data_IF_718015332414
#
_entry.id   IF_718015332414
#
_cell.length_a   1.000
_cell.length_b   1.000
_cell.length_c   1.000
_cell.angle_alpha   90.00
_cell.angle_beta   90.00
_cell.angle_gamma   90.00
#
_symmetry.space_group_name_H-M   'P 1'
#
loop_
_entity.id
_entity.type
_entity.pdbx_description
1 polymer ?
#
# COMPACT_ATOMS: atom_id res chain seq x y z
N UNK A 1 12.19 17.55 2.70
CA UNK A 1 11.53 16.43 1.79
C UNK A 1 10.72 15.51 2.40
N UNK A 2 9.58 15.15 1.83
CA UNK A 2 8.79 14.14 2.35
C UNK A 2 9.43 12.63 2.01
N UNK A 3 9.37 12.28 3.50
CA UNK A 3 10.26 10.40 3.03
C UNK A 3 8.73 9.82 3.86
N UNK A 4 8.85 9.19 2.81
CA UNK A 4 8.02 7.47 3.42
C UNK A 4 8.63 6.05 3.62
N UNK A 5 8.10 5.82 4.84
CA UNK A 5 8.62 5.10 5.85
C UNK A 5 7.83 3.83 5.63
N UNK A 6 7.84 3.01 4.95
CA UNK A 6 7.22 1.58 5.40
C UNK A 6 7.89 0.16 5.56
N UNK A 7 6.89 -0.67 6.54
CA UNK A 7 7.15 -1.59 7.27
C UNK A 7 7.02 -2.74 6.19
N UNK A 8 8.35 -3.60 6.49
CA UNK A 8 8.21 -4.82 5.94
C UNK A 8 8.56 -6.35 6.77
N UNK A 9 8.02 -5.87 8.06
CA UNK A 9 8.76 -6.89 9.14
C UNK A 9 7.87 -8.12 9.34
N UNK A 10 6.60 -8.06 8.84
CA UNK A 10 6.12 -8.98 9.07
C UNK A 10 5.74 -9.63 8.17
N UNK A 11 5.51 -11.60 7.97
CA UNK A 11 5.11 -12.56 7.29
C UNK A 11 3.94 -12.55 6.89
N UNK A 12 3.27 -13.40 5.90
CA UNK A 12 1.66 -13.87 6.11
C UNK A 12 1.90 -15.36 7.24
N UNK A 13 0.35 -15.22 7.59
CA UNK A 13 0.23 -16.02 8.66
C UNK A 13 0.60 -17.75 7.98
N UNK A 14 0.37 -17.70 6.89
CA UNK A 14 0.58 -19.50 6.66
C UNK A 14 2.19 -19.39 6.13
N UNK A 15 2.71 -18.13 6.63
CA UNK A 15 4.52 -18.46 6.91
C UNK A 15 4.82 -18.35 4.74
N UNK A 16 4.17 -17.80 3.96
CA UNK A 16 4.26 -18.18 2.57
C UNK A 16 5.66 -17.01 2.37
N UNK A 17 5.51 -15.86 3.07
CA UNK A 17 6.67 -15.02 2.83
C UNK A 17 6.23 -13.64 2.84
N UNK A 18 6.85 -12.84 3.08
CA UNK A 18 6.59 -11.46 3.34
C UNK A 18 5.28 -10.75 2.89
N UNK A 19 3.97 -10.16 4.28
CA UNK A 19 3.30 -9.72 3.42
C UNK A 19 2.81 -8.61 2.39
N UNK A 20 3.84 -7.97 2.49
CA UNK A 20 4.09 -7.01 1.25
C UNK A 20 4.66 -7.08 0.05
N UNK A 21 4.62 -8.61 -0.42
CA UNK A 21 4.84 -9.44 -1.89
C UNK A 21 3.34 -10.07 -2.12
N UNK A 22 2.47 -10.19 -1.34
CA UNK A 22 0.66 -10.38 -1.69
C UNK A 22 0.82 -10.25 -2.89
N UNK A 23 0.60 -10.67 -3.37
CA UNK A 23 -0.05 -10.19 -4.69
C UNK A 23 -1.45 -9.72 -5.05
N UNK A 24 -1.63 -8.12 -5.12
CA UNK A 24 -2.86 -6.85 -5.77
C UNK A 24 -2.76 -6.92 -7.05
N UNK A 25 -3.92 -7.12 -7.55
CA UNK A 25 -4.40 -6.59 -9.11
C UNK A 25 -2.95 -7.14 -9.70
N UNK A 26 -2.41 -6.52 -10.66
CA UNK A 26 -0.96 -6.83 -11.59
C UNK A 26 0.30 -6.43 -10.94
N UNK A 27 0.00 -6.11 -9.39
CA UNK A 27 1.24 -6.11 -8.40
C UNK A 27 1.46 -6.65 -7.14
N UNK A 28 1.92 -6.33 -6.18
CA UNK A 28 2.25 -6.70 -5.28
C UNK A 28 1.86 -5.34 -4.04
N UNK A 29 1.18 -5.66 -2.96
CA UNK A 29 0.80 -5.39 -1.46
C UNK A 29 1.83 -3.77 -1.43
N UNK A 30 2.82 -4.20 -2.01
CA UNK A 30 4.24 -2.97 -1.77
C UNK A 30 3.93 -2.32 -2.65
N UNK A 31 3.85 -2.46 -4.12
CA UNK A 31 3.55 -1.90 -5.24
C UNK A 31 2.17 -0.58 -4.48
N UNK A 32 0.98 -0.94 -4.08
CA UNK A 32 0.13 -0.18 -3.85
C UNK A 32 0.39 0.69 -2.59
N UNK A 33 1.47 -0.21 -1.38
CA UNK A 33 2.05 0.93 -0.55
C UNK A 33 2.74 2.40 -0.72
N UNK A 34 3.54 2.09 -1.90
CA UNK A 34 4.87 2.65 -2.88
C UNK A 34 3.64 4.07 -3.66
N UNK A 35 3.02 3.45 -4.43
CA UNK A 35 2.08 4.20 -5.30
C UNK A 35 1.13 5.47 -4.29
N UNK A 36 0.63 5.12 -3.40
CA UNK A 36 -0.39 5.74 -2.02
C UNK A 36 1.14 6.86 -1.47
N UNK A 37 2.23 6.20 -0.98
CA UNK A 37 3.22 7.06 -0.69
C UNK A 37 3.96 8.15 -1.61
N UNK A 38 3.87 8.15 -2.77
CA UNK A 38 4.74 8.84 -3.60
C UNK A 38 3.27 9.50 -4.42
N UNK A 39 1.65 9.60 -4.08
CA UNK A 39 0.57 10.23 -4.13
C UNK A 39 0.92 11.34 -2.35
N UNK A 40 1.21 11.05 -1.80
CA UNK A 40 1.79 11.85 -0.23
C UNK A 40 2.45 12.91 -0.88
N UNK A 41 3.21 12.41 -2.00
CA UNK A 41 4.41 13.86 -2.42
C UNK A 41 5.48 13.11 -1.85
N UNK A 42 5.75 11.66 -1.41
CA UNK A 42 6.86 11.55 -0.93
C UNK A 42 8.04 11.27 -2.31
N UNK A 43 9.41 11.79 -1.53
CA UNK A 43 10.08 11.57 -2.82
C UNK A 43 11.71 10.76 -2.47
N UNK A 44 11.49 10.21 -1.60
CA UNK A 44 12.05 9.35 -0.69
C UNK A 44 12.06 8.48 -0.02
N UNK A 45 12.15 7.11 -0.29
CA UNK A 45 11.47 6.00 0.59
C UNK A 45 12.89 4.85 1.01
N UNK A 46 12.13 4.63 2.43
CA UNK A 46 12.90 3.78 3.54
C UNK A 46 11.88 2.70 3.66
N UNK A 47 12.47 1.31 3.49
CA UNK A 47 12.33 0.50 3.85
C UNK A 47 12.18 -0.47 4.90
N UNK A 48 11.38 -0.51 5.94
CA UNK A 48 11.90 -1.54 7.14
C UNK A 48 11.87 -2.64 7.32
N UNK A 49 13.36 -3.40 6.95
CA UNK A 49 13.16 -4.99 6.76
C UNK A 49 14.55 -5.69 7.58
N UNK A 50 13.42 -6.01 8.79
CA UNK A 50 14.52 -6.56 10.06
C UNK A 50 15.00 -7.75 9.64
N UNK A 51 14.20 -8.82 9.09
CA UNK A 51 14.61 -9.82 8.60
C UNK A 51 14.84 -9.67 6.93
N UNK A 52 15.70 -10.45 6.05
CA UNK A 52 16.19 -10.26 4.90
C UNK A 52 15.87 -10.92 4.46
N UNK A 53 14.81 -10.94 3.56
CA UNK A 53 13.73 -11.49 2.35
C UNK A 53 14.45 -11.40 1.38
N UNK A 54 15.10 -12.31 0.28
CA UNK A 54 15.81 -12.40 -1.11
C UNK A 54 14.95 -12.18 -1.84
N UNK A 55 13.50 -12.19 -1.65
CA UNK A 55 12.61 -11.67 -3.18
C UNK A 55 12.10 -10.37 -3.35
N UNK A 56 12.56 -9.88 -1.25
CA UNK A 56 11.79 -8.21 -1.05
C UNK A 56 13.21 -7.69 -1.68
N UNK A 57 14.45 -7.79 -1.45
CA UNK A 57 15.19 -7.35 -2.00
C UNK A 57 15.80 -6.80 -3.39
N UNK A 58 15.15 -8.13 -4.07
CA UNK A 58 15.50 -8.11 -5.72
C UNK A 58 14.34 -7.04 -6.02
N UNK A 59 13.51 -7.49 -5.06
CA UNK A 59 12.18 -6.65 -5.36
C UNK A 59 12.24 -4.28 -5.27
N UNK A 60 12.69 -4.38 -4.30
CA UNK A 60 13.68 -3.40 -3.56
C UNK A 60 14.95 -2.47 -4.60
N UNK A 61 15.74 -3.16 -5.47
CA UNK A 61 16.54 -2.91 -6.06
C UNK A 61 16.29 -2.98 -7.95
N UNK A 62 15.14 -3.77 -7.72
CA UNK A 62 14.22 -3.39 -9.29
C UNK A 62 13.92 -2.29 -9.49
N UNK A 63 13.41 -1.51 -8.14
CA UNK A 63 12.39 -0.16 -7.89
C UNK A 63 13.92 0.65 -8.30
N UNK A 64 14.70 0.42 -7.43
CA UNK A 64 15.96 1.50 -7.80
C UNK A 64 16.12 1.68 -8.79
N UNK A 65 16.62 0.31 -9.73
CA UNK A 65 17.32 0.77 -11.20
C UNK A 65 15.94 1.30 -12.12
N UNK A 66 15.14 1.25 -11.25
CA UNK A 66 13.88 2.18 -12.02
C UNK A 66 13.70 3.68 -11.84
N UNK A 67 14.77 4.55 -11.36
CA UNK A 67 14.77 5.61 -10.38
C UNK A 67 14.09 5.71 -9.22
N UNK A 68 13.35 4.85 -8.80
CA UNK A 68 13.36 5.34 -6.94
C UNK A 68 14.57 5.48 -6.09
N UNK A 69 13.84 6.40 -5.86
CA UNK A 69 14.96 6.72 -4.46
C UNK A 69 14.21 5.92 -3.12
N UNK A 70 15.33 4.93 -2.80
CA UNK A 70 15.30 3.96 -2.34
C UNK A 70 16.23 3.35 -0.93
N UNK A 71 15.88 3.41 -0.20
CA UNK A 71 16.57 2.92 1.02
C UNK A 71 16.49 2.02 1.53
N UNK A 72 17.14 0.75 1.77
CA UNK A 72 16.27 -0.12 3.21
C UNK A 72 17.09 0.02 5.08
N UNK A 73 16.52 -0.07 5.95
CA UNK A 73 17.32 -0.18 7.15
C UNK A 73 16.71 -1.58 7.99
N UNK A 74 17.14 -1.75 8.59
CA UNK A 74 16.96 -3.01 9.90
C UNK A 74 16.67 -3.10 11.07
N UNK A 75 17.00 -1.51 11.74
CA UNK A 75 16.90 -0.68 12.74
C UNK A 75 16.21 0.42 12.70
N UNK A 76 16.06 0.78 14.20
CA UNK A 76 15.96 2.42 14.63
C UNK A 76 17.02 3.32 14.39
N UNK A 77 18.53 2.69 14.75
CA UNK A 77 19.50 3.37 14.70
C UNK A 77 20.20 3.79 13.22
N UNK A 78 19.55 2.54 12.85
CA UNK A 78 20.12 2.71 10.81
C UNK A 78 19.00 4.25 10.67
N UNK A 79 17.69 3.74 10.78
CA UNK A 79 16.43 4.81 10.31
C UNK A 79 17.17 6.56 10.57
N UNK A 80 17.47 6.81 11.78
CA UNK A 80 18.53 7.82 11.76
C UNK A 80 19.46 9.37 10.82
N UNK A 81 19.81 7.87 10.56
CA UNK A 81 21.61 8.03 9.52
C UNK A 81 20.63 8.51 7.90
N UNK A 82 19.19 8.05 7.69
CA UNK A 82 18.29 8.35 6.29
C UNK A 82 17.83 9.60 6.34
N UNK A 83 17.48 10.57 7.70
CA UNK A 83 16.51 11.77 7.47
C UNK A 83 16.95 12.73 8.25
N UNK A 84 17.04 13.41 7.33
CA UNK A 84 17.50 14.57 8.40
C UNK A 84 16.07 15.79 9.29
N UNK A 85 16.59 16.88 10.04
CA UNK A 85 15.58 17.19 10.92
C UNK A 85 14.54 18.09 10.74
N UNK A 86 14.85 18.09 9.21
CA UNK A 86 13.70 19.32 8.17
C UNK A 86 12.75 18.64 7.56
N UNK A 87 12.75 17.01 7.40
CA UNK A 87 12.18 16.30 6.51
C UNK A 87 11.22 15.74 7.05
N UNK A 88 10.09 15.47 6.81
CA UNK A 88 8.62 15.00 6.91
C UNK A 88 8.05 13.29 6.65
N UNK A 89 8.27 12.54 7.75
CA UNK A 89 8.27 11.54 7.78
C UNK A 89 6.55 10.92 7.70
N UNK A 90 6.20 10.03 6.63
CA UNK A 90 4.77 9.20 6.53
C UNK A 90 5.48 7.78 6.57
N UNK A 91 5.26 7.28 8.06
CA UNK A 91 5.32 6.19 8.18
C UNK A 91 3.69 5.43 7.98
N UNK A 92 3.85 3.95 7.07
CA UNK A 92 3.02 2.75 6.85
C UNK A 92 3.33 1.58 7.91
N UNK A 93 2.28 1.09 8.13
CA UNK A 93 2.73 -0.11 8.78
C UNK A 93 2.35 -1.38 7.75
N UNK A 94 3.04 -2.63 8.26
CA UNK A 94 3.20 -3.67 7.47
C UNK A 94 1.38 -3.95 7.32
N UNK A 95 0.99 -4.40 6.02
CA UNK A 95 -0.55 -4.76 5.52
C UNK A 95 -1.37 -3.68 5.26
N UNK A 96 -0.98 -2.18 6.19
CA UNK A 96 -1.88 -1.73 5.99
C UNK A 96 -1.66 -0.19 4.53
N UNK A 97 -2.98 -0.32 3.98
CA UNK A 97 -3.59 0.39 2.79
C UNK A 97 -4.17 1.24 2.98
N UNK A 98 -4.01 2.58 2.74
CA UNK A 98 -5.30 4.14 3.20
C UNK A 98 -5.80 4.23 1.75
N UNK A 99 -7.06 4.82 1.68
CA UNK A 99 -8.20 5.28 0.70
C UNK A 99 -7.24 6.11 0.19
N UNK A 100 -8.03 6.64 -1.13
CA UNK A 100 -7.82 8.33 -1.48
C UNK A 100 -8.50 9.35 -0.90
N UNK A 101 -8.86 8.74 0.05
CA UNK A 101 -9.70 10.17 0.52
C UNK A 101 -8.31 10.46 2.18
N UNK A 102 -8.14 9.41 2.41
CA UNK A 102 -6.67 9.52 3.56
C UNK A 102 -5.48 9.92 2.73
N UNK A 103 -5.14 9.37 1.54
CA UNK A 103 -3.98 9.50 0.74
C UNK A 103 -4.22 11.11 0.72
N UNK A 104 -5.57 11.75 0.29
CA UNK A 104 -5.88 13.41 -0.08
C UNK A 104 -5.74 14.45 1.10
N UNK A 105 -6.00 13.38 2.19
CA UNK A 105 -6.03 14.57 4.06
C UNK A 105 -4.61 14.39 4.03
N UNK A 106 -3.63 13.46 3.78
CA UNK A 106 -2.22 13.26 4.16
C UNK A 106 -1.13 14.57 2.56
N UNK A 107 -1.94 14.50 1.83
CA UNK A 107 -1.00 15.35 1.01
C UNK A 107 -1.25 16.92 1.05
N UNK A 108 -2.12 17.43 1.59
CA UNK A 108 -2.33 18.52 1.62
C UNK A 108 -1.54 19.50 2.44
N UNK A 109 -1.44 19.21 3.84
CA UNK A 109 -0.16 19.83 4.31
C UNK A 109 0.30 18.84 4.89
N UNK A 110 1.74 18.77 5.65
CA UNK A 110 2.79 18.14 6.11
C UNK A 110 2.45 18.57 7.79
N UNK A 111 1.56 18.28 8.45
CA UNK A 111 1.38 17.61 9.40
C UNK A 111 1.57 16.79 10.78
N UNK A 112 2.04 17.08 11.25
CA UNK A 112 2.31 15.56 12.13
C UNK A 112 0.57 15.30 12.84
N UNK A 113 0.47 14.23 12.06
CA UNK A 113 -0.61 13.71 12.36
C UNK A 113 -1.01 12.13 12.66
N UNK A 114 -1.51 11.12 13.47
CA UNK A 114 -2.03 10.01 13.93
C UNK A 114 -3.44 9.53 13.56
N UNK A 115 -3.22 8.84 12.43
CA UNK A 115 -4.53 7.95 12.18
C UNK A 115 -4.96 7.14 13.38
N UNK A 116 -6.44 7.41 13.70
CA UNK A 116 -6.95 6.41 14.77
C UNK A 116 -8.39 5.82 14.41
N UNK A 117 -8.99 4.99 15.71
CA UNK A 117 -9.96 4.51 15.31
C UNK A 117 -10.46 4.19 16.86
N UNK A 118 -12.03 4.78 17.14
CA UNK A 118 -12.28 3.91 18.42
C UNK A 118 -12.15 2.77 18.60
N UNK A 119 -11.82 2.34 19.86
CA UNK A 119 -11.72 1.18 20.32
C UNK A 119 -13.80 0.41 20.33
N UNK A 120 -13.27 -0.50 19.56
CA UNK A 120 -14.26 -1.49 19.12
C UNK A 120 -13.83 -3.51 19.12
N UNK A 121 -14.69 -4.14 19.59
CA UNK A 121 -14.00 -5.52 19.22
C UNK A 121 -13.61 -5.87 17.87
N UNK A 122 -14.07 -5.03 16.78
CA UNK A 122 -13.51 -4.84 15.19
C UNK A 122 -12.56 -4.92 15.01
N UNK A 123 -11.61 -4.11 15.43
CA UNK A 123 -10.79 -3.47 15.73
C UNK A 123 -9.35 -3.93 16.38
N UNK A 124 -9.81 -5.14 16.72
CA UNK A 124 -8.49 -5.78 17.82
C UNK A 124 -7.20 -5.96 16.89
N UNK A 125 -7.23 -6.03 15.66
CA UNK A 125 -5.84 -6.19 14.70
C UNK A 125 -4.75 -4.87 15.20
N UNK A 126 -5.45 -4.06 15.14
CA UNK A 126 -5.13 -2.89 15.35
C UNK A 126 -4.24 -2.34 16.64
N UNK A 127 -3.41 -1.76 16.90
CA UNK A 127 -2.47 -0.89 18.37
C UNK A 127 -3.17 -0.54 18.84
N UNK A 128 -3.15 -0.92 20.54
CA UNK A 128 -3.89 0.07 21.37
C UNK A 128 -3.26 0.95 21.70
N UNK A 129 -3.89 2.33 21.28
CA UNK A 129 -2.93 3.28 22.11
C UNK A 129 -3.42 3.82 23.48
N UNK A 130 -4.48 3.66 23.97
CA UNK A 130 -5.42 3.76 25.22
C UNK A 130 -6.83 3.12 25.55
N UNK A 131 -7.35 3.41 26.56
CA UNK A 131 -8.61 2.90 26.54
C UNK A 131 -9.49 2.94 25.87
N UNK A 132 -9.59 3.89 24.76
CA UNK A 132 -10.44 4.82 24.19
C UNK A 132 -9.88 4.35 22.38
N UNK A 133 -9.20 4.51 22.50
CA UNK A 133 -8.80 4.24 20.67
C UNK A 133 -7.25 3.81 20.23
N UNK A 134 -7.57 2.94 19.19
CA UNK A 134 -6.38 1.79 18.51
C UNK A 134 -5.41 3.27 17.25
N UNK A 135 -4.45 2.80 17.12
CA UNK A 135 -3.69 3.13 15.91
C UNK A 135 -4.30 2.27 14.82
N UNK A 136 -4.47 3.30 13.47
CA UNK A 136 -4.26 2.68 12.50
C UNK A 136 -3.35 2.36 11.14
N UNK A 137 -2.17 2.13 12.22
CA UNK A 137 -0.99 1.97 11.29
C UNK A 137 -0.14 2.86 10.36
N UNK A 138 -0.61 4.33 10.49
CA UNK A 138 -0.15 5.33 9.93
C UNK A 138 0.07 6.38 10.35
N UNK A 139 0.82 6.90 10.98
CA UNK A 139 1.44 8.51 11.55
C UNK A 139 2.24 9.29 10.72
N UNK A 140 2.07 10.60 10.57
CA UNK A 140 2.67 11.43 9.85
C UNK A 140 3.67 12.46 10.86
N UNK A 141 5.06 12.79 10.86
CA UNK A 141 5.75 13.33 11.70
C UNK A 141 7.24 14.29 11.29
N UNK A 142 7.40 14.96 11.98
CA UNK A 142 8.94 15.70 11.81
C UNK A 142 9.55 14.51 11.75
N UNK A 143 10.92 14.77 11.22
CA UNK A 143 11.89 13.62 11.25
C UNK A 143 12.59 14.45 12.14
N UNK A 144 12.26 15.03 12.83
CA UNK A 144 13.36 15.83 14.52
C UNK A 144 13.29 14.88 15.36
N UNK A 145 11.63 14.22 15.23
CA UNK A 145 10.93 13.25 16.30
C UNK A 145 11.82 11.62 16.76
N UNK A 146 12.59 11.29 15.57
CA UNK A 146 13.17 10.18 15.47
C UNK A 146 14.30 10.06 16.25
N UNK A 147 14.72 11.56 16.90
CA UNK A 147 16.04 11.46 17.43
C UNK A 147 15.37 10.75 18.94
N UNK A 148 14.21 10.60 19.57
CA UNK A 148 13.97 10.17 20.83
C UNK A 148 13.98 8.40 20.21
N UNK A 149 14.52 8.15 19.04
CA UNK A 149 14.07 6.72 18.61
C UNK A 149 15.90 6.27 18.94
N UNK A 150 17.02 6.88 18.74
CA UNK A 150 18.17 6.73 18.84
C UNK A 150 18.87 5.63 19.97
N UNK A 151 17.79 6.00 21.55
CA UNK A 151 18.21 5.29 22.55
C UNK A 151 17.23 4.16 22.81
N UNK A 152 16.62 3.62 21.76
CA UNK A 152 15.33 2.64 21.63
C UNK A 152 16.10 1.64 21.51
N UNK A 153 16.29 0.45 21.74
CA UNK A 153 16.81 -1.24 21.54
C UNK A 153 16.46 -1.55 20.32
N UNK A 154 17.40 -1.62 19.42
CA UNK A 154 17.38 -2.49 18.04
C UNK A 154 16.16 -3.63 18.04
N UNK A 155 15.90 -4.42 18.75
CA UNK A 155 14.97 -5.89 19.28
C UNK A 155 13.37 -5.31 19.62
N UNK A 156 13.30 -3.69 19.24
CA UNK A 156 11.98 -3.00 19.28
C UNK A 156 11.59 -2.50 17.96
N UNK A 157 10.08 -2.92 18.26
CA UNK A 157 9.24 -2.88 16.69
C UNK A 157 9.04 -1.55 16.67
N UNK A 158 10.00 -1.34 15.39
CA UNK A 158 10.16 0.63 15.13
C UNK A 158 8.53 1.57 14.63
N UNK A 159 7.53 0.44 14.40
CA UNK A 159 6.08 0.95 14.37
C UNK A 159 6.16 1.50 15.75
N UNK A 160 5.76 0.49 16.72
CA UNK A 160 5.40 1.08 18.72
C UNK A 160 6.37 1.94 18.44
N UNK A 161 7.37 1.90 18.18
CA UNK A 161 8.56 3.08 18.64
C UNK A 161 7.75 4.11 18.05
N UNK A 162 7.79 4.77 16.88
CA UNK A 162 7.47 5.41 16.34
C UNK A 162 6.08 6.08 17.32
N UNK A 163 4.87 4.91 17.21
CA UNK A 163 3.73 5.40 17.76
C UNK A 163 3.83 5.80 19.50
N UNK A 164 4.45 5.68 19.79
CA UNK A 164 4.96 6.24 21.19
C UNK A 164 5.59 7.47 21.45
N UNK A 165 7.06 7.60 20.66
CA UNK A 165 7.12 8.55 20.18
C UNK A 165 5.92 9.88 19.91
N UNK A 166 5.49 9.70 18.89
CA UNK A 166 4.14 10.28 18.53
C UNK A 166 2.91 10.75 19.51
N UNK A 167 2.48 9.73 20.44
CA UNK A 167 2.19 9.93 21.67
C UNK A 167 2.27 10.80 23.01
N UNK A 168 3.85 10.16 22.77
CA UNK A 168 4.42 11.39 23.63
C UNK A 168 4.91 13.05 23.54
N UNK A 169 4.88 12.49 22.38
CA UNK A 169 4.92 14.49 21.81
C UNK A 169 3.34 15.00 21.29
N UNK A 170 2.38 14.63 21.88
CA UNK A 170 1.06 15.09 21.36
C UNK A 170 0.49 15.17 20.45
N UNK A 171 0.97 14.50 19.50
CA UNK A 171 0.75 14.31 17.81
C UNK A 171 -0.68 14.44 17.93
N UNK A 172 -1.48 15.24 17.16
CA UNK A 172 -2.96 15.30 16.81
C UNK A 172 -3.49 13.96 16.05
N UNK A 173 -4.35 13.70 16.17
CA UNK A 173 -5.58 12.72 16.10
C UNK A 173 -6.13 12.59 15.07
N UNK A 174 -6.34 12.46 13.87
CA UNK A 174 -7.59 11.99 12.71
C UNK A 174 -7.98 10.39 13.27
N UNK A 175 -9.28 10.76 13.93
CA UNK A 175 -10.17 9.88 14.03
C UNK A 175 -11.19 9.27 13.23
N UNK A 176 -11.16 8.32 12.66
CA UNK A 176 -11.82 7.15 11.51
C UNK A 176 -13.13 6.78 12.05
N UNK A 177 -14.19 7.29 11.74
CA UNK A 177 -15.16 6.83 11.81
C UNK A 177 -15.58 5.70 11.23
N UNK A 178 -16.31 4.68 12.20
CA UNK A 178 -16.65 3.18 11.50
C UNK A 178 -17.34 3.38 10.13
N UNK A 179 -18.09 4.42 10.03
CA UNK A 179 -18.58 4.68 8.32
C UNK A 179 -17.51 4.83 7.92
N UNK A 180 -16.56 5.29 8.04
CA UNK A 180 -15.06 5.56 6.94
C UNK A 180 -14.77 4.19 6.96
N UNK A 181 -14.23 3.41 8.19
CA UNK A 181 -14.00 2.42 8.58
C UNK A 181 -14.34 1.19 7.62
N UNK A 182 -15.76 1.18 7.52
CA UNK A 182 -16.61 0.36 6.83
C UNK A 182 -16.83 0.41 5.11
N UNK A 183 -16.40 1.59 4.57
CA UNK A 183 -16.17 2.11 3.44
C UNK A 183 -15.05 1.43 2.51
N UNK A 184 -13.68 1.46 3.79
CA UNK A 184 -12.20 0.61 3.46
C UNK A 184 -11.59 2.61 3.12
N UNK A 185 -11.53 2.94 4.06
CA UNK A 185 -10.81 4.29 4.32
C UNK A 185 -8.94 3.98 4.51
N UNK A 186 -9.30 2.51 5.49
CA UNK A 186 -7.75 2.15 5.82
C UNK A 186 -8.42 0.37 6.14
N UNK A 187 -7.27 0.09 4.54
CA UNK A 187 -7.45 -1.74 4.59
C UNK A 187 -6.22 -2.52 5.55
N UNK A 188 -6.72 -3.37 6.12
CA UNK A 188 -5.26 -4.02 6.76
C UNK A 188 -5.00 -5.81 6.27
N UNK A 189 -4.43 -5.63 4.97
CA UNK A 189 -3.85 -6.71 4.76
C UNK A 189 -2.71 -7.77 5.34
N UNK A 190 -3.54 -9.42 5.63
CA UNK A 190 -2.25 -9.88 6.73
C UNK A 190 -2.35 -10.88 5.70
N UNK A 191 -2.97 -11.33 4.66
CA UNK A 191 -3.07 -12.48 4.67
C UNK A 191 -3.31 -12.75 2.92
N UNK A 192 -3.62 -13.87 2.10
CA UNK A 192 -3.88 -14.11 0.39
C UNK A 192 -5.38 -13.97 0.81
N UNK A 193 -6.03 -14.29 2.01
CA UNK A 193 -7.51 -14.41 1.94
C UNK A 193 -7.65 -12.55 2.32
N UNK A 194 -7.42 -12.23 2.78
CA UNK A 194 -7.75 -10.42 3.06
C UNK A 194 -6.87 -9.85 2.09
N UNK A 195 -6.31 -10.35 1.21
CA UNK A 195 -5.49 -9.38 -0.18
C UNK A 195 -7.02 -10.04 -1.27
N UNK A 196 -7.17 -11.15 -1.39
CA UNK A 196 -8.55 -11.54 -2.53
C UNK A 196 -9.55 -11.45 -1.99
N UNK A 197 -10.38 -10.53 -1.11
CA UNK A 197 -11.07 -9.74 -0.25
C UNK A 197 -11.24 -8.50 -1.14
N UNK A 198 -9.88 -7.65 -0.31
CA UNK A 198 -9.77 -6.73 -0.66
C UNK A 198 -9.83 -6.49 -2.40
N UNK A 199 -9.55 -7.25 -3.14
CA UNK A 199 -9.53 -7.17 -4.75
C UNK A 199 -10.42 -7.13 -5.53
N UNK A 200 -11.88 -8.17 -4.62
CA UNK A 200 -12.68 -8.14 -4.71
C UNK A 200 -13.65 -6.68 -4.31
N UNK A 201 -13.51 -6.23 -3.59
CA UNK A 201 -14.34 -5.49 -3.16
C UNK A 201 -13.93 -4.25 -4.18
N UNK A 202 -12.58 -3.65 -4.09
CA UNK A 202 -12.30 -2.78 -5.29
C UNK A 202 -12.66 -2.86 -6.27
N UNK A 203 -12.89 -3.96 -7.23
CA UNK A 203 -13.58 -4.43 -8.19
C UNK A 203 -14.65 -4.42 -8.66
N UNK A 204 -15.78 -4.12 -7.56
CA UNK A 204 -17.13 -4.28 -7.24
C UNK A 204 -16.93 -2.21 -7.28
N UNK A 205 -16.12 -1.71 -6.62
CA UNK A 205 -16.54 -0.14 -6.89
C UNK A 205 -15.63 0.42 -7.98
N UNK A 206 -15.32 -0.24 -8.57
CA UNK A 206 -14.89 0.45 -10.19
C UNK A 206 -15.95 1.05 -10.89
N UNK A 207 -15.87 2.42 -11.36
CA UNK A 207 -17.49 2.89 -11.87
C UNK A 207 -16.99 1.78 -13.43
N UNK A 208 -18.05 1.14 -14.03
CA UNK A 208 -18.15 0.91 -15.11
C UNK A 208 -18.62 1.89 -16.00
N UNK A 209 -17.28 2.80 -16.85
CA UNK A 209 -17.85 3.22 -18.00
C UNK A 209 -18.81 3.59 -18.70
N UNK A 210 -19.96 4.09 -18.74
CA UNK A 210 -21.08 3.96 -19.27
C UNK A 210 -20.57 3.60 -20.54
N UNK A 211 -21.67 2.21 -20.96
CA UNK A 211 -22.41 1.82 -22.42
C UNK A 211 -21.91 1.89 -23.68
N UNK A 212 -21.09 1.16 -23.83
CA UNK A 212 -20.92 0.56 -25.26
C UNK A 212 -21.48 -0.87 -25.29
N UNK A 213 -22.90 -0.98 -25.68
CA UNK A 213 -23.20 -2.73 -26.03
C UNK A 213 -22.00 -3.29 -25.66
N UNK A 214 -21.13 -3.65 -26.32
CA UNK A 214 -19.79 -4.38 -26.46
C UNK A 214 -19.10 -4.68 -25.00
N UNK A 215 -19.05 -3.27 -24.38
CA UNK A 215 -18.59 -3.76 -22.91
C UNK A 215 -19.36 -4.32 -21.98
N UNK A 216 -20.89 -3.76 -22.14
CA UNK A 216 -21.71 -4.40 -21.41
C UNK A 216 -21.83 -6.15 -21.38
N UNK A 217 -22.26 -6.11 -22.48
CA UNK A 217 -22.46 -7.82 -22.85
C UNK A 217 -21.40 -8.44 -23.43
N UNK A 218 -20.33 -8.27 -23.77
CA UNK A 218 -19.37 -9.61 -24.12
C UNK A 218 -18.05 -9.32 -23.17
N UNK A 219 -17.48 -7.64 -22.97
CA UNK A 219 -16.28 -7.92 -21.96
C UNK A 219 -16.65 -7.86 -20.27
N UNK A 220 -17.94 -7.48 -19.61
CA UNK A 220 -17.96 -7.62 -18.53
C UNK A 220 -18.12 -8.86 -18.19
N UNK A 221 -19.05 -9.84 -18.56
CA UNK A 221 -18.77 -11.45 -18.16
C UNK A 221 -17.53 -12.05 -18.27
N UNK A 222 -16.97 -11.55 -19.73
CA UNK A 222 -15.48 -12.47 -19.64
C UNK A 222 -14.45 -11.94 -18.75
N UNK A 223 -14.08 -10.65 -18.39
CA UNK A 223 -13.33 -10.07 -17.37
C UNK A 223 -14.00 -10.73 -16.13
N UNK A 224 -15.05 -10.27 -15.74
CA UNK A 224 -16.14 -10.86 -14.22
C UNK A 224 -14.92 -12.59 -14.23
N UNK A 225 -15.18 -13.15 -15.18
CA UNK A 225 -15.18 -14.82 -14.88
C UNK A 225 -13.99 -15.13 -15.34
N UNK A 226 -12.91 -14.22 -16.13
CA UNK A 226 -11.76 -14.81 -16.33
C UNK A 226 -10.23 -13.86 -15.51
N UNK A 227 -10.96 -12.96 -14.61
CA UNK A 227 -9.80 -12.25 -13.68
C UNK A 227 -10.02 -12.67 -12.87
N UNK A 228 -10.56 -13.38 -11.82
CA UNK A 228 -10.04 -14.38 -10.99
C UNK A 228 -8.81 -15.55 -11.01
N UNK A 229 -9.33 -15.88 -12.35
CA UNK A 229 -8.82 -17.28 -12.56
C UNK A 229 -7.35 -16.59 -13.01
N UNK A 230 -6.73 -15.63 -14.07
CA UNK A 230 -5.56 -14.93 -14.77
C UNK A 230 -4.67 -14.59 -13.68
N UNK A 231 -5.48 -14.39 -12.50
CA UNK A 231 -4.55 -13.71 -11.13
C UNK A 231 -3.86 -14.56 -10.46
N UNK A 232 -4.35 -15.98 -10.78
CA UNK A 232 -3.45 -17.55 -9.76
C UNK A 232 -2.57 -17.84 -10.84
N UNK A 233 -2.21 -17.24 -12.07
CA UNK A 233 -1.48 -17.46 -13.43
C UNK A 233 0.16 -16.65 -13.10
N UNK A 234 1.03 -17.51 -13.01
CA UNK A 234 2.36 -16.53 -12.94
C UNK A 234 2.83 -16.14 -14.47
N UNK A 235 2.18 -16.38 -14.99
CA UNK A 235 2.31 -15.71 -16.90
C UNK A 235 1.45 -14.81 -17.34
N UNK A 236 0.42 -14.37 -16.53
CA UNK A 236 -0.60 -13.88 -16.63
C UNK A 236 -0.71 -12.53 -17.55
N UNK A 237 0.52 -11.99 -17.68
CA UNK A 237 1.04 -10.25 -18.18
C UNK A 237 1.73 -11.19 -19.46
N UNK A 238 1.64 -12.10 -20.10
CA UNK A 238 2.11 -12.45 -21.32
C UNK A 238 1.12 -12.51 -22.48
N UNK A 239 0.12 -13.54 -21.40
CA UNK A 239 -0.83 -13.81 -21.92
C UNK A 239 -1.92 -12.43 -22.24
N UNK A 240 -1.59 -11.59 -21.41
CA UNK A 240 -2.95 -10.39 -21.83
C UNK A 240 -1.71 -9.33 -22.85
N UNK A 241 -0.68 -9.48 -23.04
CA UNK A 241 0.19 -8.63 -24.13
C UNK A 241 -0.23 -9.58 -25.71
N UNK A 242 -0.43 -11.05 -25.43
CA UNK A 242 -0.86 -11.71 -26.65
C UNK A 242 -2.16 -11.05 -26.73
N UNK A 243 -2.55 -11.21 -26.15
CA UNK A 243 -4.51 -11.12 -26.37
C UNK A 243 -4.60 -9.42 -26.79
N UNK A 244 -3.98 -8.79 -26.49
CA UNK A 244 -3.81 -7.07 -26.76
C UNK A 244 -3.15 -7.19 -28.46
N UNK A 245 -2.50 -7.83 -28.83
CA UNK A 245 -1.63 -7.84 -29.71
C UNK A 245 -3.02 -8.42 -30.90
N UNK A 246 -3.37 -9.83 -30.67
CA UNK A 246 -4.34 -10.45 -31.51
C UNK A 246 -5.53 -9.40 -31.47
N UNK A 247 -5.98 -8.82 -30.18
CA UNK A 247 -7.30 -7.68 -30.68
C UNK A 247 -7.08 -6.46 -31.53
N UNK A 248 -5.91 -6.01 -31.29
CA UNK A 248 -5.03 -4.72 -32.34
C UNK A 248 -5.19 -5.06 -33.99
N UNK A 249 -4.82 -6.34 -33.72
CA UNK A 249 -4.81 -7.32 -35.62
C UNK A 249 -6.31 -7.06 -36.18
N UNK A 250 -7.14 -7.70 -35.33
CA UNK A 250 -8.54 -7.95 -35.93
C UNK A 250 -9.15 -6.69 -36.21
N UNK A 251 -8.74 -5.64 -34.85
CA UNK A 251 -9.46 -4.16 -35.09
C UNK A 251 -8.58 -3.86 -36.79
N UNK A 252 -7.44 -3.79 -36.53
CA UNK A 252 -6.93 -3.58 -38.11
C UNK A 252 -7.39 -4.10 -39.46
N UNK A 253 -7.85 -5.31 -39.58
CA UNK A 253 -8.16 -5.99 -40.57
C UNK A 253 -9.88 -5.94 -40.43
N UNK A 254 -10.48 -5.32 -39.33
CA UNK A 254 -11.57 -5.31 -39.88
C UNK A 254 -11.89 -3.28 -40.04
N UNK A 255 -10.86 -2.60 -39.91
CA UNK A 255 -11.14 -1.13 -40.31
C UNK A 255 -10.38 -1.21 -42.28
N UNK A 256 -9.58 -2.40 -42.45
CA UNK A 256 -9.38 -2.43 -43.46
C UNK A 256 -10.34 -2.94 -44.74
N UNK A 257 -11.52 -3.85 -44.12
CA UNK A 257 -12.40 -3.97 -45.01
C UNK A 257 -13.29 -2.85 -45.24
N UNK A 258 -13.31 -2.19 -43.74
CA UNK A 258 -14.47 -1.24 -44.00
C UNK A 258 -14.59 0.11 -45.21
N UNK A 259 -13.33 0.20 -45.60
CA UNK A 259 -13.16 0.93 -46.82
C UNK A 259 -13.47 0.94 -48.30
N UNK A 260 -14.00 0.00 -48.71
CA UNK A 260 -14.39 -0.56 -50.00
C UNK A 260 -15.72 -0.99 -50.00
N UNK A 261 -16.57 -0.22 -49.63
CA UNK A 261 -17.99 -0.06 -50.46
C UNK A 261 -18.13 1.78 -50.52
#
# INVERSE_FOLDING_TARGET
VKLALISLAKDDFDGNGPIALLPLFAGTLLDLQINAAQRFGSEKFIFLCPVTHGALLQKIDAMKRQGLDAEYVRSPSELVQYASDEDHIIYMADGILPNEEIIDQLSEVPQELLFTVLHAEEYQEFERIDLNQRWLGIVSLNASRLVAMIDIPDEWEIGSALLRTAVQADCPRAIISDRRMGSGAISHIQSEVSAAQFTRRKLREMPVEKDNFLNRFLLRPLIKRSLPRLWTIKSAPQYLQIFSLAAGLVGILTAGFGHSI
#
